data_IF_770558457083
#
_entry.id   IF_770558457083
#
_cell.length_a   1.000
_cell.length_b   1.000
_cell.length_c   1.000
_cell.angle_alpha   90.00
_cell.angle_beta   90.00
_cell.angle_gamma   90.00
#
_symmetry.space_group_name_H-M   'P 1'
#
loop_
_entity.id
_entity.type
_entity.pdbx_description
1 polymer ?
#
# COMPACT_ATOMS: atom_id res chain seq x y z
N UNK A 1 5.22 -6.17 30.49
CA UNK A 1 4.05 -7.31 29.94
C UNK A 1 3.20 -7.93 30.49
N UNK A 2 3.25 -7.28 31.78
CA UNK A 2 2.04 -8.18 32.67
C UNK A 2 0.43 -7.12 32.25
N UNK A 3 0.83 -6.03 31.70
CA UNK A 3 -0.46 -5.23 31.37
C UNK A 3 -1.56 -5.93 30.49
N UNK A 4 -0.82 -6.54 29.56
CA UNK A 4 -1.56 -6.87 28.09
C UNK A 4 -1.78 -8.80 28.40
N UNK A 5 -3.27 -9.31 28.51
CA UNK A 5 -3.31 -10.18 28.41
C UNK A 5 -3.64 -10.91 27.52
N UNK A 6 -3.21 -11.68 26.30
CA UNK A 6 -2.67 -12.22 24.96
C UNK A 6 -3.99 -13.26 25.28
N UNK A 7 -4.60 -13.51 24.37
CA UNK A 7 -5.56 -13.51 23.58
C UNK A 7 -5.43 -15.09 22.47
N UNK A 8 -5.79 -14.77 20.93
CA UNK A 8 -5.38 -15.60 19.97
C UNK A 8 -4.05 -14.68 19.21
N UNK A 9 -3.27 -15.73 18.36
CA UNK A 9 -2.77 -15.47 17.35
C UNK A 9 -3.62 -15.17 16.28
N UNK A 10 -3.08 -13.47 16.11
CA UNK A 10 -3.90 -12.69 14.70
C UNK A 10 -3.37 -12.92 13.37
N UNK A 11 -1.91 -13.46 13.49
CA UNK A 11 -1.19 -13.31 12.37
C UNK A 11 0.51 -13.09 12.55
N UNK A 12 1.06 -13.59 11.74
CA UNK A 12 2.48 -13.61 11.49
C UNK A 12 2.95 -13.30 10.09
N UNK A 13 3.73 -12.56 10.20
CA UNK A 13 4.41 -12.33 8.98
C UNK A 13 5.90 -11.68 8.98
N UNK A 14 6.36 -11.19 7.78
CA UNK A 14 8.16 -11.12 7.94
C UNK A 14 8.84 -10.40 9.18
N UNK A 15 7.84 -9.06 9.39
CA UNK A 15 8.37 -8.80 10.76
C UNK A 15 8.20 -9.31 12.22
N UNK A 16 7.56 -10.31 12.06
CA UNK A 16 7.23 -11.12 13.79
C UNK A 16 5.78 -11.32 13.84
N UNK A 17 5.22 -11.97 15.00
CA UNK A 17 3.94 -12.51 15.27
C UNK A 17 2.77 -11.46 16.07
N UNK A 18 1.91 -11.40 15.57
CA UNK A 18 0.78 -10.69 15.66
C UNK A 18 -0.35 -11.46 17.00
N UNK A 19 -0.27 -10.68 17.85
CA UNK A 19 -1.55 -11.39 18.81
C UNK A 19 -2.61 -10.44 19.08
N UNK A 20 -4.01 -10.92 18.98
CA UNK A 20 -5.08 -9.97 19.67
C UNK A 20 -4.71 -9.89 21.19
N UNK A 21 -5.00 -9.07 22.13
CA UNK A 21 -4.64 -8.71 23.28
C UNK A 21 -5.76 -8.00 24.16
N UNK A 22 -6.10 -8.44 25.41
CA UNK A 22 -6.75 -7.39 26.23
C UNK A 22 -5.43 -6.38 27.42
N UNK A 23 -5.81 -5.40 27.00
CA UNK A 23 -5.56 -4.04 28.03
C UNK A 23 -6.36 -4.13 29.25
N UNK A 24 -5.33 -5.01 30.60
CA UNK A 24 -5.74 -5.49 31.84
C UNK A 24 -5.90 -4.07 32.76
N UNK A 25 -6.00 -2.82 32.03
CA UNK A 25 -6.12 -1.15 32.43
C UNK A 25 -7.43 -0.95 32.38
N UNK A 26 -7.61 -0.71 30.43
CA UNK A 26 -8.55 -0.19 30.44
C UNK A 26 -9.63 -1.40 29.81
N UNK A 27 -9.18 -2.54 29.55
CA UNK A 27 -10.13 -3.75 29.40
C UNK A 27 -10.61 -3.33 28.03
N UNK A 28 -9.59 -2.47 26.95
CA UNK A 28 -9.60 -2.52 25.86
C UNK A 28 -8.91 -3.74 24.58
N UNK A 29 -9.33 -4.30 23.50
CA UNK A 29 -8.62 -4.78 22.74
C UNK A 29 -7.45 -4.49 21.85
N UNK A 30 -6.75 -4.91 22.01
CA UNK A 30 -5.15 -3.93 21.10
C UNK A 30 -4.58 -5.20 20.16
N UNK A 31 -3.51 -4.77 19.44
CA UNK A 31 -3.10 -5.81 18.56
C UNK A 31 -1.76 -5.84 19.26
N UNK A 32 -0.82 -6.76 19.54
CA UNK A 32 0.83 -6.93 20.12
C UNK A 32 1.55 -7.51 19.06
N UNK A 33 1.71 -6.51 18.33
CA UNK A 33 3.17 -7.28 17.55
C UNK A 33 4.78 -7.44 17.93
N UNK A 34 5.16 -8.53 17.99
CA UNK A 34 6.36 -8.25 18.55
C UNK A 34 7.07 -8.43 17.03
N UNK A 35 8.36 -7.78 17.32
CA UNK A 35 9.34 -7.52 16.54
C UNK A 35 10.24 -8.59 16.64
N UNK A 36 11.19 -9.38 15.73
CA UNK A 36 12.43 -10.32 16.07
C UNK A 36 13.39 -8.93 15.59
N UNK A 37 14.81 -9.39 16.52
CA UNK A 37 15.82 -8.79 16.34
C UNK A 37 16.64 -9.34 16.38
N UNK A 38 17.40 -9.33 15.03
CA UNK A 38 18.23 -10.32 14.11
C UNK A 38 19.48 -11.13 15.16
N UNK A 39 20.01 -9.61 15.95
CA UNK A 39 20.94 -10.25 16.80
C UNK A 39 20.68 -9.41 18.27
N UNK A 40 20.32 -10.77 19.00
CA UNK A 40 20.12 -10.62 19.81
C UNK A 40 21.42 -9.82 20.96
N UNK A 41 22.25 -9.60 20.67
CA UNK A 41 23.71 -8.50 21.74
C UNK A 41 23.86 -7.45 20.93
N UNK A 42 23.33 -6.67 19.90
CA UNK A 42 23.32 -5.52 19.26
C UNK A 42 22.26 -4.53 20.10
N UNK A 43 20.99 -5.32 20.06
CA UNK A 43 19.71 -4.44 20.76
C UNK A 43 18.96 -3.87 19.68
N UNK A 44 18.17 -2.57 20.02
CA UNK A 44 17.66 -2.11 18.98
C UNK A 44 18.10 -1.29 18.35
N UNK A 45 18.16 -1.01 17.05
CA UNK A 45 18.54 -0.52 15.96
C UNK A 45 18.55 1.21 16.16
N UNK A 46 18.93 2.15 16.29
CA UNK A 46 18.98 3.72 16.53
C UNK A 46 17.42 4.38 15.33
N UNK A 47 18.05 3.69 14.45
CA UNK A 47 16.87 3.46 13.02
C UNK A 47 15.87 3.48 13.24
N UNK A 48 15.39 2.16 14.00
CA UNK A 48 14.22 1.36 14.38
C UNK A 48 13.38 2.35 15.44
N UNK A 49 14.23 2.72 16.14
CA UNK A 49 14.05 3.95 17.52
C UNK A 49 13.32 5.47 16.86
N UNK A 50 14.30 5.38 15.93
CA UNK A 50 13.44 6.80 15.44
C UNK A 50 12.02 6.56 14.58
N UNK A 51 11.89 5.31 13.48
CA UNK A 51 10.98 5.33 12.92
C UNK A 51 9.71 4.76 13.64
N UNK A 52 9.66 4.20 14.74
CA UNK A 52 8.64 3.96 15.91
C UNK A 52 8.20 5.33 16.53
N UNK A 53 9.14 5.88 16.99
CA UNK A 53 9.04 7.17 17.58
C UNK A 53 8.09 8.19 15.98
N UNK A 54 8.27 8.13 15.22
CA UNK A 54 7.38 9.23 14.26
C UNK A 54 6.08 8.49 13.74
N UNK A 55 6.05 7.12 14.06
CA UNK A 55 5.04 6.47 14.08
C UNK A 55 3.83 6.50 15.24
N UNK A 56 4.73 7.28 16.38
CA UNK A 56 3.72 7.02 17.38
C UNK A 56 3.30 8.72 17.42
N UNK A 57 4.03 9.38 16.89
CA UNK A 57 3.66 10.86 16.52
C UNK A 57 2.37 10.70 15.61
N UNK A 58 2.44 10.07 14.39
CA UNK A 58 0.99 10.11 13.56
C UNK A 58 0.03 9.51 14.03
N UNK A 59 -0.88 10.66 14.50
CA UNK A 59 -2.36 10.57 14.50
C UNK A 59 -3.17 11.06 14.00
N UNK A 60 -3.91 10.00 13.19
CA UNK A 60 -5.01 10.47 11.93
C UNK A 60 -6.42 9.35 12.20
N UNK A 61 -7.56 9.73 11.65
CA UNK A 61 -8.52 8.49 11.66
C UNK A 61 -7.99 7.35 11.13
N UNK A 62 -7.76 7.47 9.62
CA UNK A 62 -6.78 6.28 8.81
C UNK A 62 -5.59 5.88 9.00
N UNK A 63 -5.13 6.07 10.27
CA UNK A 63 -4.12 5.37 10.48
C UNK A 63 -4.16 4.78 11.54
N UNK A 64 -3.76 3.42 11.46
CA UNK A 64 -3.62 2.17 13.08
C UNK A 64 -2.48 3.23 14.24
N UNK A 65 -3.40 3.85 15.07
CA UNK A 65 -2.72 4.15 16.85
C UNK A 65 -1.79 3.46 17.04
N UNK A 66 -0.72 3.45 17.20
CA UNK A 66 0.44 2.95 18.25
C UNK A 66 0.25 3.56 19.43
N UNK A 67 -0.16 2.82 20.29
CA UNK A 67 -0.98 3.57 21.82
C UNK A 67 0.83 3.35 22.46
N UNK A 68 1.18 1.94 22.31
CA UNK A 68 2.43 1.87 23.30
C UNK A 68 3.65 1.08 22.75
N UNK A 69 5.17 1.41 23.27
CA UNK A 69 6.12 0.33 22.67
C UNK A 69 6.69 -0.14 23.99
N UNK A 70 6.42 -1.59 23.92
CA UNK A 70 7.05 -2.28 25.60
C UNK A 70 8.55 -2.90 24.60
N UNK A 71 9.63 -2.38 25.45
CA UNK A 71 10.56 -2.82 25.16
C UNK A 71 11.21 -4.12 26.42
N UNK A 72 11.77 -4.78 26.09
CA UNK A 72 12.48 -5.43 27.17
C UNK A 72 14.18 -6.10 27.10
N UNK A 73 14.88 -6.19 27.11
CA UNK A 73 16.65 -6.49 27.00
C UNK A 73 16.36 -7.25 25.47
N UNK A 74 15.57 -8.00 25.55
CA UNK A 74 15.44 -9.02 24.13
C UNK A 74 14.21 -8.87 23.33
N UNK A 75 13.42 -8.08 23.67
CA UNK A 75 11.82 -8.07 23.05
C UNK A 75 11.74 -6.83 22.31
N UNK A 76 11.02 -6.66 21.36
CA UNK A 76 10.25 -4.95 21.11
C UNK A 76 9.23 -6.08 21.00
N UNK A 77 7.68 -5.35 21.44
CA UNK A 77 6.35 -5.05 21.05
C UNK A 77 6.00 -3.89 20.57
N UNK A 78 5.40 -3.93 20.00
CA UNK A 78 4.64 -2.48 19.67
C UNK A 78 3.00 -2.70 19.82
N UNK A 79 2.33 -1.62 20.22
CA UNK A 79 1.01 -2.37 20.64
C UNK A 79 -0.09 -0.95 19.81
N UNK A 80 -0.79 -1.82 18.73
CA UNK A 80 -1.76 -1.13 17.69
C UNK A 80 -3.50 -1.36 18.71
N UNK A 81 -3.68 -0.23 17.97
CA UNK A 81 -5.43 -0.70 18.17
C UNK A 81 -5.51 -1.55 17.26
N UNK A 82 -6.54 -2.38 17.66
CA UNK A 82 -7.12 -3.50 17.11
C UNK A 82 -8.55 -3.07 16.19
N UNK A 83 -8.59 -3.66 14.39
CA UNK A 83 -9.19 -3.57 14.09
C UNK A 83 -9.85 -5.58 13.50
N UNK A 84 -10.87 -5.54 13.20
CA UNK A 84 -11.61 -6.79 12.97
C UNK A 84 -11.04 -7.44 11.87
N UNK A 85 -10.81 -6.87 10.59
CA UNK A 85 -10.11 -7.49 9.51
C UNK A 85 -9.18 -6.64 8.93
N UNK A 86 -8.75 -7.05 7.57
CA UNK A 86 -7.94 -6.35 6.48
C UNK A 86 -8.91 -6.49 5.29
N UNK A 87 -8.51 -5.56 4.25
CA UNK A 87 -9.14 -5.38 3.01
C UNK A 87 -8.95 -6.72 2.08
N UNK A 88 -7.87 -7.08 2.24
CA UNK A 88 -7.62 -8.71 1.50
C UNK A 88 -8.53 -9.67 1.49
N UNK A 89 -8.78 -9.80 2.90
CA UNK A 89 -9.94 -10.60 3.30
C UNK A 89 -11.21 -10.03 3.36
N UNK A 90 -11.37 -8.52 3.25
CA UNK A 90 -13.03 -8.54 2.72
C UNK A 90 -12.81 -8.75 1.42
N UNK A 91 -11.90 -7.96 0.15
CA UNK A 91 -12.25 -8.68 -0.65
C UNK A 91 -12.44 -10.28 -1.08
N UNK A 92 -11.71 -10.91 -0.35
CA UNK A 92 -11.97 -12.32 -0.76
C UNK A 92 -13.43 -13.11 -0.38
N UNK A 93 -14.28 -12.30 -0.06
CA UNK A 93 -15.72 -12.94 0.34
C UNK A 93 -16.49 -11.87 -0.67
N UNK A 94 -15.76 -10.79 -1.43
CA UNK A 94 -16.85 -9.77 -2.59
C UNK A 94 -16.84 -10.36 -3.87
N UNK A 95 -17.61 -10.94 -4.55
CA UNK A 95 -18.03 -11.71 -5.54
C UNK A 95 -18.21 -10.46 -6.74
N UNK A 96 -16.54 -10.53 -7.50
CA UNK A 96 -16.32 -9.25 -8.80
C UNK A 96 -16.23 -8.06 -8.06
N UNK A 97 -15.21 -7.64 -7.42
CA UNK A 97 -15.18 -6.46 -6.82
C UNK A 97 -15.84 -5.93 -5.42
N UNK A 98 -15.57 -4.46 -5.40
CA UNK A 98 -16.17 -3.79 -3.90
C UNK A 98 -17.80 -3.08 -4.69
N UNK A 99 -18.74 -2.42 -4.45
CA UNK A 99 -19.56 -1.89 -4.27
C UNK A 99 -18.95 -0.39 -4.41
N UNK A 100 -19.82 0.06 -5.50
CA UNK A 100 -18.56 1.30 -5.99
C UNK A 100 -18.81 2.35 -4.90
N UNK A 101 -19.72 2.57 -4.17
CA UNK A 101 -19.62 3.90 -3.06
C UNK A 101 -19.09 3.26 -1.96
N UNK A 102 -18.91 1.48 -1.51
CA UNK A 102 -17.67 1.37 -0.41
C UNK A 102 -16.26 1.78 -1.16
N UNK A 103 -16.22 1.17 -2.54
CA UNK A 103 -14.94 1.45 -2.92
C UNK A 103 -14.26 2.68 -2.86
N UNK A 104 -15.17 4.18 -3.48
CA UNK A 104 -15.07 4.93 -3.26
C UNK A 104 -14.73 5.49 -1.96
N UNK A 105 -15.55 5.33 -1.30
CA UNK A 105 -15.30 5.49 0.20
C UNK A 105 -13.76 4.76 0.58
N UNK A 106 -13.43 4.13 0.50
CA UNK A 106 -12.29 3.38 1.21
C UNK A 106 -10.95 4.19 0.39
N UNK A 107 -10.91 4.32 -0.64
CA UNK A 107 -10.17 4.85 -1.59
C UNK A 107 -10.08 6.45 -1.02
N UNK A 108 -11.15 6.88 -0.71
CA UNK A 108 -10.75 8.07 -0.16
C UNK A 108 -10.34 8.75 1.13
N UNK A 109 -10.74 7.05 2.20
CA UNK A 109 -10.10 7.07 3.07
C UNK A 109 -8.34 6.92 3.12
N UNK A 110 -8.16 5.93 2.21
CA UNK A 110 -7.01 5.62 1.62
C UNK A 110 -5.92 6.45 1.64
N UNK A 111 -6.57 7.66 0.93
CA UNK A 111 -6.16 8.90 -0.05
C UNK A 111 -5.90 9.82 1.13
N UNK A 112 -6.42 10.17 2.59
CA UNK A 112 -6.62 10.91 3.43
C UNK A 112 -5.52 10.37 4.06
N UNK A 113 -5.27 9.02 4.38
CA UNK A 113 -4.25 8.24 5.58
C UNK A 113 -2.46 8.62 5.27
N UNK A 114 -2.68 8.67 3.39
CA UNK A 114 -1.77 8.40 2.55
C UNK A 114 -1.05 10.28 2.88
N UNK A 115 -2.05 10.80 2.75
CA UNK A 115 -1.50 12.52 2.57
C UNK A 115 -1.05 12.61 3.47
N UNK A 116 -1.82 12.77 4.87
CA UNK A 116 -1.40 13.06 6.25
C UNK A 116 -0.04 12.52 5.77
N UNK A 117 0.55 10.67 6.07
CA UNK A 117 1.77 10.11 5.85
C UNK A 117 2.89 11.50 5.37
N UNK A 118 2.37 11.71 3.79
CA UNK A 118 3.37 12.26 2.84
C UNK A 118 3.74 13.73 3.51
N UNK A 119 2.86 14.45 4.10
CA UNK A 119 2.50 15.64 4.90
C UNK A 119 3.90 15.71 5.77
N UNK A 120 4.02 14.62 6.57
CA UNK A 120 4.68 14.26 7.54
C UNK A 120 6.14 13.74 7.56
N UNK A 121 6.41 13.75 6.02
CA UNK A 121 7.44 12.84 5.09
C UNK A 121 8.06 11.89 5.54
N UNK A 122 7.06 11.11 5.49
CA UNK A 122 6.59 9.37 6.04
C UNK A 122 6.01 8.52 4.90
N UNK A 123 6.80 7.67 4.40
CA UNK A 123 6.42 7.21 3.04
C UNK A 123 5.92 5.71 3.70
N UNK A 124 4.76 5.10 3.11
CA UNK A 124 4.28 3.94 3.76
C UNK A 124 5.07 2.73 2.93
N UNK A 125 5.38 2.73 1.54
CA UNK A 125 6.84 1.79 0.86
C UNK A 125 6.04 0.24 0.51
N UNK A 126 5.03 -0.38 1.68
CA UNK A 126 4.30 -1.34 0.92
C UNK A 126 2.70 -1.96 1.23
N UNK A 127 2.18 -0.72 0.18
CA UNK A 127 0.82 -0.47 1.02
C UNK A 127 0.33 -1.50 -0.20
N UNK A 128 -0.42 -2.73 0.63
CA UNK A 128 -1.38 -3.78 -0.23
C UNK A 128 -2.72 -3.60 0.82
N UNK A 129 -3.76 -4.55 0.37
CA UNK A 129 -4.78 -4.92 1.14
C UNK A 129 -4.68 -5.49 2.37
N UNK A 130 -3.48 -6.40 2.35
CA UNK A 130 -3.18 -6.69 3.94
C UNK A 130 -2.64 -6.28 4.73
N UNK A 131 -2.42 -5.20 4.58
CA UNK A 131 -2.02 -3.72 5.08
C UNK A 131 -2.71 -2.71 5.04
N UNK A 132 -4.38 -2.80 4.95
CA UNK A 132 -4.96 -1.88 4.69
C UNK A 132 -6.33 -2.54 6.02
N UNK A 133 -6.78 -2.18 6.79
CA UNK A 133 -7.10 -2.33 8.03
C UNK A 133 -8.79 -1.88 8.07
N UNK A 134 -9.66 -2.60 8.55
CA UNK A 134 -11.33 -2.54 8.29
C UNK A 134 -11.73 -2.91 9.29
N UNK A 135 -12.82 -1.91 10.16
CA UNK A 135 -13.40 -1.82 11.26
C UNK A 135 -14.86 -2.12 10.30
N UNK A 136 -15.68 -2.80 11.93
CA UNK A 136 -17.67 -2.83 11.53
C UNK A 136 -18.08 -1.72 10.56
N UNK A 137 -17.78 -0.38 10.91
CA UNK A 137 -18.21 1.23 11.44
C UNK A 137 -17.79 1.72 9.41
N UNK A 138 -17.44 0.72 8.63
CA UNK A 138 -16.64 1.30 7.57
C UNK A 138 -15.24 2.21 7.17
N UNK A 139 -14.28 1.91 8.59
CA UNK A 139 -13.51 2.66 8.88
C UNK A 139 -12.44 1.95 7.85
N UNK A 140 -11.32 2.60 7.34
CA UNK A 140 -10.14 1.99 6.81
C UNK A 140 -9.04 2.61 7.28
N UNK A 141 -8.13 2.01 8.09
CA UNK A 141 -7.16 2.42 8.50
C UNK A 141 -5.77 2.22 7.45
N UNK A 142 -4.70 2.39 7.96
CA UNK A 142 -3.53 1.85 7.15
C UNK A 142 -2.61 1.73 8.41
N UNK A 143 -2.09 0.32 8.13
CA UNK A 143 -1.01 -0.31 8.77
C UNK A 143 0.24 -0.74 8.38
N UNK A 144 0.84 -1.13 9.04
CA UNK A 144 1.92 -1.60 8.91
C UNK A 144 2.86 -0.62 7.76
N UNK A 145 3.33 0.22 8.41
CA UNK A 145 4.30 1.31 7.42
C UNK A 145 5.42 0.39 7.57
N UNK A 146 6.43 0.68 6.26
CA UNK A 146 7.53 -0.25 5.91
C UNK A 146 8.59 -0.24 7.01
N UNK A 147 8.19 -0.96 8.61
CA UNK A 147 9.41 -1.06 9.27
C UNK A 147 10.73 -1.64 9.51
N UNK A 148 10.30 -2.56 7.76
CA UNK A 148 11.40 -3.00 7.43
C UNK A 148 12.81 -2.56 7.44
N UNK A 149 12.70 -1.36 6.74
CA UNK A 149 13.90 -0.41 6.72
C UNK A 149 14.28 0.16 8.00
N UNK A 150 13.65 0.35 9.19
CA UNK A 150 14.30 0.86 10.11
C UNK A 150 14.72 -0.11 10.87
N UNK A 151 14.20 -1.49 11.31
CA UNK A 151 15.34 -2.38 11.99
C UNK A 151 16.46 -3.23 10.87
N UNK A 152 16.84 -2.76 9.60
CA UNK A 152 17.55 -3.20 8.81
C UNK A 152 17.40 -4.46 8.18
N UNK A 153 16.51 -4.62 7.93
CA UNK A 153 15.58 -6.55 7.73
C UNK A 153 15.96 -6.01 6.64
N UNK A 154 16.92 -6.82 5.86
CA UNK A 154 16.92 -7.25 4.08
C UNK A 154 15.31 -7.63 3.70
N UNK A 155 15.12 -6.54 2.51
CA UNK A 155 14.06 -7.15 2.11
C UNK A 155 13.84 -8.37 1.33
N UNK A 156 15.50 -9.14 1.17
CA UNK A 156 15.67 -9.92 0.54
C UNK A 156 15.83 -11.40 1.01
N UNK A 157 15.89 -11.71 2.57
CA UNK A 157 16.45 -12.88 3.37
C UNK A 157 15.31 -12.78 4.52
N UNK A 158 15.00 -14.49 4.11
CA UNK A 158 13.98 -15.24 5.32
C UNK A 158 12.69 -14.86 5.48
N UNK A 159 11.99 -16.08 4.86
CA UNK A 159 10.90 -16.85 5.26
C UNK A 159 10.56 -17.15 3.47
N UNK A 160 9.45 -18.33 3.05
CA UNK A 160 8.95 -18.29 2.19
C UNK A 160 7.96 -17.75 1.59
N UNK A 161 7.50 -16.77 2.82
CA UNK A 161 6.99 -15.72 2.24
C UNK A 161 7.23 -14.88 1.05
N UNK A 162 6.46 -14.69 -0.13
CA UNK A 162 7.23 -14.56 -1.24
C UNK A 162 6.45 -12.81 -1.28
N UNK A 163 7.62 -11.85 -1.10
CA UNK A 163 7.18 -10.59 -1.12
C UNK A 163 6.19 -10.43 -2.31
N UNK A 164 5.12 -9.99 -1.54
CA UNK A 164 4.12 -9.14 -2.93
C UNK A 164 4.56 -8.31 -3.26
N UNK A 165 4.84 -8.14 -4.84
CA UNK A 165 5.39 -7.54 -5.88
C UNK A 165 3.96 -6.73 -6.68
N UNK A 166 3.25 -7.26 -6.36
CA UNK A 166 1.83 -7.00 -7.62
C UNK A 166 1.85 -5.15 -7.25
N UNK A 167 1.97 -4.51 -5.95
CA UNK A 167 1.76 -2.76 -5.94
C UNK A 167 3.13 -2.15 -6.06
N UNK A 168 4.06 -3.24 -6.83
CA UNK A 168 5.45 -2.20 -6.87
C UNK A 168 5.50 -1.33 -8.00
N UNK A 169 5.86 0.14 -7.96
CA UNK A 169 5.78 0.97 -9.13
C UNK A 169 6.74 0.12 -10.03
N UNK A 170 6.50 1.01 -11.48
CA UNK A 170 7.93 0.33 -12.29
C UNK A 170 8.95 1.12 -12.06
N UNK A 171 9.41 1.92 -12.03
CA UNK A 171 10.75 3.01 -11.68
C UNK A 171 11.22 1.89 -10.59
N UNK A 172 10.87 1.76 -9.33
CA UNK A 172 11.52 0.78 -8.25
C UNK A 172 11.97 -0.34 -8.98
N UNK A 173 11.03 -0.84 -9.36
CA UNK A 173 11.51 -2.24 -10.07
C UNK A 173 12.31 -2.51 -11.40
N UNK A 174 12.38 -0.85 -11.80
CA UNK A 174 13.32 -0.50 -12.73
C UNK A 174 14.92 -0.44 -12.14
N UNK A 175 15.50 -0.59 -10.81
CA UNK A 175 16.17 0.04 -10.40
C UNK A 175 16.62 1.27 -9.70
N UNK A 176 15.08 2.37 -9.90
CA UNK A 176 15.61 3.19 -9.31
C UNK A 176 15.86 3.96 -8.18
N UNK A 177 16.76 4.11 -7.64
CA UNK A 177 16.76 4.35 -5.82
C UNK A 177 16.35 5.75 -5.52
N UNK A 178 15.34 6.23 -5.94
CA UNK A 178 14.94 7.80 -5.28
C UNK A 178 13.06 6.57 -5.41
N UNK A 179 13.30 7.17 -3.92
CA UNK A 179 12.09 6.78 -3.36
C UNK A 179 11.37 8.13 -3.11
N UNK A 180 10.47 8.18 -3.28
CA UNK A 180 9.46 9.30 -2.64
C UNK A 180 7.76 9.16 -2.89
N UNK A 181 6.91 10.22 -2.44
CA UNK A 181 5.37 9.54 -2.25
C UNK A 181 5.26 9.30 -3.89
N UNK A 182 5.55 9.30 -4.74
CA UNK A 182 4.73 8.33 -5.96
C UNK A 182 4.32 7.03 -6.03
N UNK A 183 5.73 6.60 -5.43
CA UNK A 183 5.90 4.94 -4.75
C UNK A 183 4.27 4.47 -4.91
N UNK A 184 4.00 5.40 -3.29
CA UNK A 184 2.72 5.02 -2.89
C UNK A 184 1.38 4.86 -3.49
N UNK A 185 1.58 6.40 -4.28
CA UNK A 185 0.20 6.65 -5.47
C UNK A 185 0.11 5.32 -6.48
N UNK A 186 1.20 4.59 -7.09
CA UNK A 186 0.89 3.72 -7.55
C UNK A 186 0.43 2.37 -7.56
N UNK A 187 0.96 1.88 -5.89
CA UNK A 187 0.23 1.19 -5.56
C UNK A 187 -1.33 1.32 -4.83
N UNK A 188 -1.41 2.66 -4.53
CA UNK A 188 -2.46 2.96 -4.49
C UNK A 188 -3.81 2.57 -6.07
N UNK A 189 -3.05 2.94 -6.97
CA UNK A 189 -3.71 2.75 -8.02
C UNK A 189 -3.84 1.17 -8.79
N UNK A 190 -3.09 0.07 -7.96
CA UNK A 190 -3.08 -1.07 -7.54
C UNK A 190 -4.42 -1.49 -7.01
N UNK A 191 -4.37 -0.89 -5.80
CA UNK A 191 -5.15 -1.40 -5.16
C UNK A 191 -6.74 -0.98 -5.37
N UNK A 192 -7.05 0.38 -6.08
CA UNK A 192 -8.40 0.71 -6.93
C UNK A 192 -8.38 0.16 -7.93
N UNK A 193 -7.84 -0.42 -8.59
CA UNK A 193 -7.94 -1.63 -9.72
C UNK A 193 -8.68 -2.65 -9.54
N UNK A 194 -8.07 -3.15 -8.35
CA UNK A 194 -8.37 -4.61 -7.22
C UNK A 194 -9.47 -4.45 -7.03
N UNK A 195 -9.72 -3.64 -6.25
CA UNK A 195 -11.37 -2.87 -5.29
C UNK A 195 -12.39 -3.35 -6.28
N UNK A 196 -12.00 -2.69 -7.76
CA UNK A 196 -12.57 -2.65 -8.90
C UNK A 196 -13.21 -4.04 -9.74
N UNK A 197 -11.76 -4.60 -9.73
CA UNK A 197 -11.92 -6.01 -10.76
C UNK A 197 -12.36 -7.07 -9.21
N UNK A 198 -12.04 -6.97 -8.06
CA UNK A 198 -11.86 -8.25 -7.43
C UNK A 198 -10.78 -9.10 -7.38
N UNK A 199 -9.75 -8.74 -8.41
CA UNK A 199 -8.33 -9.28 -8.07
C UNK A 199 -7.68 -8.45 -8.71
N UNK A 200 -5.87 -8.82 -8.55
CA UNK A 200 -4.91 -7.93 -8.53
C UNK A 200 -4.59 -7.76 -9.90
N UNK A 201 -4.30 -6.42 -10.10
CA UNK A 201 -3.94 -5.94 -11.68
C UNK A 201 -2.73 -6.81 -12.10
N UNK A 202 -1.95 -6.39 -11.42
CA UNK A 202 -0.41 -7.07 -11.72
C UNK A 202 0.43 -8.16 -10.77
N UNK A 203 -0.61 -9.45 -10.97
CA UNK A 203 0.05 -10.65 -10.23
C UNK A 203 1.33 -10.99 -10.77
N UNK A 204 2.44 -10.26 -10.65
CA UNK A 204 3.85 -11.13 -10.88
C UNK A 204 4.63 -12.05 -9.92
N UNK A 205 5.24 -12.88 -10.28
CA UNK A 205 6.27 -14.03 -9.70
C UNK A 205 8.06 -13.46 -9.14
N UNK A 206 7.93 -12.67 -9.59
CA UNK A 206 9.63 -12.20 -9.80
C UNK A 206 9.25 -11.02 -10.20
N UNK A 207 10.44 -10.01 -9.83
CA UNK A 207 10.72 -8.51 -10.14
C UNK A 207 10.28 -8.38 -11.81
N UNK A 208 10.97 -9.18 -12.57
CA UNK A 208 10.65 -9.39 -13.76
C UNK A 208 9.69 -9.92 -14.36
N UNK A 209 8.64 -10.33 -13.85
CA UNK A 209 7.51 -11.31 -14.32
C UNK A 209 7.23 -9.85 -14.05
N UNK A 210 6.70 -9.27 -12.77
CA UNK A 210 5.85 -7.83 -12.68
C UNK A 210 6.02 -6.72 -13.52
N UNK A 211 7.49 -6.39 -13.82
CA UNK A 211 7.45 -5.41 -15.10
C UNK A 211 6.97 -5.66 -16.34
N UNK A 212 6.91 -7.47 -16.63
CA UNK A 212 6.42 -7.79 -18.22
C UNK A 212 5.28 -7.37 -17.83
N UNK A 213 4.45 -7.71 -16.97
CA UNK A 213 2.83 -7.86 -16.50
C UNK A 213 2.29 -6.32 -16.90
N UNK A 214 3.50 -4.99 -16.06
CA UNK A 214 3.04 -4.04 -16.43
C UNK A 214 2.72 -3.76 -18.01
N UNK A 215 3.76 -3.97 -18.46
CA UNK A 215 4.06 -3.58 -19.70
C UNK A 215 3.41 -4.22 -20.79
N UNK A 216 2.89 -5.74 -20.38
CA UNK A 216 1.52 -5.93 -21.40
C UNK A 216 0.58 -5.52 -21.25
N UNK A 217 0.19 -4.89 -20.09
CA UNK A 217 -1.07 -4.38 -19.59
C UNK A 217 -1.53 -2.87 -20.16
N UNK A 218 0.08 -2.17 -19.83
CA UNK A 218 0.11 -0.70 -19.67
C UNK A 218 0.70 0.29 -21.11
N UNK A 219 1.57 -1.09 -22.05
CA UNK A 219 2.54 -0.52 -23.10
C UNK A 219 3.83 -0.04 -22.31
N UNK A 220 4.66 -0.08 -22.79
CA UNK A 220 5.62 0.65 -23.12
C UNK A 220 5.86 1.68 -23.18
N UNK A 221 6.56 2.64 -22.00
CA UNK A 221 6.88 4.17 -21.88
C UNK A 221 8.20 3.80 -22.57
N UNK A 222 7.62 5.56 -23.36
CA UNK A 222 9.09 6.51 -24.19
C UNK A 222 9.48 7.49 -23.29
N UNK A 223 10.47 8.11 -23.71
CA UNK A 223 11.06 9.02 -23.58
C UNK A 223 9.99 10.52 -23.02
N UNK A 224 9.24 10.55 -23.91
CA UNK A 224 8.08 11.49 -23.68
C UNK A 224 7.10 10.99 -22.97
N UNK A 225 7.03 9.75 -22.66
CA UNK A 225 6.11 9.71 -20.89
C UNK A 225 6.87 9.39 -19.94
N UNK A 226 8.24 9.18 -19.74
CA UNK A 226 9.26 9.08 -18.86
C UNK A 226 10.46 9.70 -19.17
N UNK A 227 10.99 11.18 -18.90
CA UNK A 227 12.15 12.04 -19.30
C UNK A 227 13.32 11.16 -18.88
N UNK A 228 13.54 10.56 -17.29
CA UNK A 228 14.12 9.95 -17.00
C UNK A 228 14.52 7.98 -17.45
N UNK A 229 13.95 7.85 -18.18
CA UNK A 229 13.78 6.48 -18.26
C UNK A 229 14.95 5.71 -18.42
N UNK A 230 15.50 6.32 -19.68
CA UNK A 230 17.04 6.13 -19.73
C UNK A 230 18.58 5.90 -18.87
N UNK A 231 17.76 6.72 -17.59
CA UNK A 231 18.94 6.63 -16.63
C UNK A 231 18.40 5.20 -15.50
N UNK A 232 17.49 4.37 -15.69
CA UNK A 232 17.14 3.33 -15.14
C UNK A 232 18.03 2.68 -15.40
N UNK A 233 18.43 1.75 -14.24
CA UNK A 233 19.65 0.59 -14.66
C UNK A 233 18.84 -0.51 -15.32
N UNK A 234 17.84 -0.76 -15.49
CA UNK A 234 17.26 -2.50 -15.56
C UNK A 234 16.09 -1.61 -17.29
N UNK A 235 16.05 -0.50 -17.65
CA UNK A 235 15.61 -0.32 -18.55
C UNK A 235 15.98 -0.58 -19.94
N UNK A 236 17.15 -0.45 -20.25
CA UNK A 236 17.52 -1.24 -21.80
C UNK A 236 17.17 -2.55 -21.54
N UNK A 237 17.52 -3.51 -20.39
CA UNK A 237 17.23 -4.74 -20.54
C UNK A 237 15.94 -5.55 -20.72
N UNK A 238 15.05 -4.39 -19.82
CA UNK A 238 13.24 -4.88 -19.93
C UNK A 238 13.07 -4.82 -21.10
N UNK A 239 13.26 -3.27 -22.03
CA UNK A 239 12.55 -3.24 -23.25
C UNK A 239 12.71 -4.03 -24.55
N UNK A 240 14.56 -4.79 -24.53
CA UNK A 240 14.76 -5.87 -24.97
C UNK A 240 14.05 -6.36 -25.24
N UNK A 241 13.81 -7.69 -23.85
CA UNK A 241 12.96 -8.72 -23.72
C UNK A 241 11.45 -8.53 -24.22
N UNK A 242 10.96 -7.16 -24.18
CA UNK A 242 9.85 -6.86 -24.29
C UNK A 242 9.43 -6.67 -26.16
N UNK A 243 10.61 -6.64 -26.43
CA UNK A 243 10.59 -6.05 -28.11
C UNK A 243 10.59 -7.57 -28.43
N UNK A 244 11.44 -8.62 -28.26
CA UNK A 244 11.56 -9.95 -28.46
C UNK A 244 10.20 -10.59 -28.03
N UNK A 245 9.71 -10.47 -27.08
CA UNK A 245 8.04 -10.88 -27.01
C UNK A 245 7.22 -10.64 -27.47
N UNK A 246 6.95 -9.67 -28.01
CA UNK A 246 6.19 -8.85 -29.49
C UNK A 246 6.12 -9.16 -30.37
N UNK A 247 7.84 -9.79 -30.68
CA UNK A 247 8.23 -9.96 -32.37
C UNK A 247 7.48 -11.47 -32.25
N UNK A 248 7.40 -11.91 -31.39
CA UNK A 248 6.66 -13.84 -31.21
C UNK A 248 4.83 -13.34 -31.09
N UNK A 249 4.47 -12.47 -31.29
CA UNK A 249 3.07 -11.67 -31.55
C UNK A 249 2.12 -12.31 -30.72
N UNK A 250 2.50 -12.04 -29.58
CA UNK A 250 1.77 -12.48 -28.37
C UNK A 250 1.18 -11.03 -27.61
N UNK A 251 1.93 -9.40 -27.87
CA UNK A 251 0.97 -8.45 -27.14
C UNK A 251 1.55 -7.18 -28.35
N UNK A 252 0.73 -6.08 -28.15
CA UNK A 252 0.96 -4.72 -28.44
C UNK A 252 2.11 -4.07 -27.19
N UNK A 253 2.90 -3.32 -27.78
CA UNK A 253 3.67 -2.33 -27.01
C UNK A 253 3.29 -1.26 -26.97
N UNK A 254 2.22 -0.65 -27.77
CA UNK A 254 1.52 0.21 -27.81
C UNK A 254 1.30 0.65 -26.24
N UNK A 255 1.40 1.66 -26.03
CA UNK A 255 0.02 1.80 -24.83
C UNK A 255 -1.64 2.03 -25.02
N UNK A 256 -2.43 1.47 -24.17
CA UNK A 256 -4.03 1.61 -24.49
C UNK A 256 -4.03 2.79 -24.58
N UNK A 257 -5.14 3.38 -24.85
CA UNK A 257 -5.63 4.87 -25.50
C UNK A 257 -6.83 4.62 -23.84
N UNK A 258 -7.09 3.93 -23.34
CA UNK A 258 -7.82 3.63 -22.00
C UNK A 258 -7.65 2.90 -21.42
N UNK A 259 -8.03 2.58 -19.97
CA UNK A 259 -7.49 1.40 -18.72
C UNK A 259 -9.07 0.62 -19.16
N UNK A 260 -10.02 1.02 -19.67
CA UNK A 260 -11.29 0.44 -19.46
C UNK A 260 -11.46 -1.08 -19.49
N UNK A 261 -11.15 -1.39 -20.58
CA UNK A 261 -10.36 -2.79 -20.48
C UNK A 261 -9.65 -3.43 -19.56
N UNK A 262 -9.09 -2.96 -18.67
CA UNK A 262 -8.40 -3.66 -17.68
C UNK A 262 -9.10 -3.36 -16.42
N UNK A 263 -10.00 -2.34 -15.91
CA UNK A 263 -10.79 -2.33 -15.16
C UNK A 263 -12.72 -2.10 -15.26
N UNK A 264 -12.78 -3.80 -16.21
CA UNK A 264 -14.06 -3.39 -16.88
C UNK A 264 -15.38 -3.31 -16.21
N UNK A 265 -15.36 -3.24 -14.56
CA UNK A 265 -15.92 -3.09 -13.59
C UNK A 265 -16.39 -1.47 -13.18
N UNK A 266 -15.60 -0.82 -13.75
CA UNK A 266 -15.39 0.83 -13.25
C UNK A 266 -15.69 1.53 -14.68
N UNK A 267 -16.89 1.84 -14.48
CA UNK A 267 -17.56 2.34 -15.57
C UNK A 267 -17.77 4.06 -15.13
N UNK A 268 -17.21 4.26 -14.58
CA UNK A 268 -17.34 6.28 -14.23
C UNK A 268 -15.73 6.46 -14.84
N UNK A 269 -16.31 7.20 -15.65
CA UNK A 269 -15.21 7.93 -16.64
C UNK A 269 -14.61 8.95 -15.50
N UNK A 270 -14.90 9.28 -14.32
CA UNK A 270 -14.21 9.87 -13.08
C UNK A 270 -12.64 8.93 -12.54
N UNK A 271 -13.29 7.92 -12.57
CA UNK A 271 -13.15 6.92 -12.26
C UNK A 271 -11.76 6.12 -12.52
N UNK A 272 -11.89 6.32 -14.13
CA UNK A 272 -10.81 5.74 -14.74
C UNK A 272 -9.81 6.84 -15.09
N UNK A 273 -10.16 8.39 -15.00
CA UNK A 273 -9.81 9.12 -15.14
C UNK A 273 -8.77 9.65 -13.95
N UNK A 274 -8.55 9.24 -13.06
CA UNK A 274 -7.81 9.35 -11.80
C UNK A 274 -6.79 8.13 -11.69
N UNK A 275 -7.51 6.68 -11.82
CA UNK A 275 -6.81 5.51 -11.95
C UNK A 275 -5.61 5.88 -13.01
N UNK A 276 -5.82 6.74 -14.49
CA UNK A 276 -4.65 6.51 -14.82
C UNK A 276 -3.87 7.90 -14.65
N UNK A 277 -4.41 8.17 -13.75
CA UNK A 277 -3.48 9.51 -13.33
C UNK A 277 -2.62 9.13 -11.80
N UNK A 278 -3.19 7.87 -11.18
CA UNK A 278 -2.03 7.52 -10.14
C UNK A 278 -1.26 6.40 -11.01
N UNK A 279 -1.73 5.67 -12.21
CA UNK A 279 -0.94 4.38 -13.14
C UNK A 279 -0.21 5.00 -13.91
N UNK A 280 0.92 6.47 -13.79
CA UNK A 280 1.72 7.11 -14.43
C UNK A 280 3.18 6.40 -14.54
N UNK A 281 3.89 5.89 -15.67
CA UNK A 281 5.21 5.90 -15.81
C UNK A 281 6.23 6.64 -14.97
N UNK A 282 6.29 7.83 -15.09
CA UNK A 282 6.88 8.56 -15.00
C UNK A 282 6.33 9.07 -13.44
N UNK A 283 6.74 8.97 -12.30
CA UNK A 283 6.66 9.33 -11.11
C UNK A 283 6.57 10.51 -10.62
N UNK A 284 7.19 11.89 -11.61
CA UNK A 284 6.81 13.03 -11.61
C UNK A 284 4.99 13.61 -11.97
N UNK A 285 4.90 12.80 -13.26
CA UNK A 285 3.57 12.91 -13.54
C UNK A 285 2.27 12.44 -12.98
N UNK A 286 2.59 11.25 -11.48
CA UNK A 286 1.65 10.80 -11.19
C UNK A 286 1.24 11.63 -9.97
N UNK A 287 -0.46 11.70 -10.09
CA UNK A 287 -1.32 12.58 -9.24
C UNK A 287 -0.58 12.33 -7.44
N UNK A 288 -0.62 13.78 -6.56
CA UNK A 288 -0.50 13.38 -5.54
C UNK A 288 -1.46 12.90 -4.68
N UNK A 289 -1.57 12.59 -3.54
CA UNK A 289 -2.38 12.13 -2.49
C UNK A 289 -3.35 12.76 -2.09
N UNK A 290 -2.64 14.51 -2.08
CA UNK A 290 -3.66 15.45 -1.68
C UNK A 290 -4.02 15.58 -2.99
N UNK A 291 -4.01 15.90 -4.24
CA UNK A 291 -5.12 16.52 -5.47
C UNK A 291 -5.33 15.45 -5.40
N UNK A 292 -5.23 13.85 -5.96
CA UNK A 292 -6.16 12.82 -6.08
C UNK A 292 -7.75 13.11 -5.02
N UNK A 293 -7.50 13.62 -3.79
CA UNK A 293 -8.92 13.76 -3.08
C UNK A 293 -9.74 15.06 -3.05
N UNK A 294 -8.88 15.72 -4.00
CA UNK A 294 -9.81 16.66 -5.28
C UNK A 294 -10.13 16.18 -6.24
N UNK A 295 -10.40 15.13 -6.66
CA UNK A 295 -10.77 14.96 -8.04
C UNK A 295 -11.73 14.37 -7.66
N UNK A 296 -12.55 14.83 -9.20
CA UNK A 296 -13.90 14.90 -9.20
C UNK A 296 -14.63 13.36 -9.05
N UNK A 297 -13.46 12.60 -8.79
CA UNK A 297 -14.39 11.71 -8.80
C UNK A 297 -14.92 10.81 -7.42
N UNK A 298 -14.38 12.07 -6.63
CA UNK A 298 -15.35 12.26 -5.01
C UNK A 298 -15.75 13.07 -4.92
N UNK A 299 -16.74 14.06 -6.03
CA UNK A 299 -17.25 14.78 -5.68
C UNK A 299 -18.90 15.02 -4.62
N UNK A 300 -19.35 13.42 -4.87
CA UNK A 300 -20.34 13.16 -4.09
C UNK A 300 -20.16 13.21 -2.83
N UNK A 301 -19.08 12.77 -1.69
CA UNK A 301 -18.28 12.20 -0.41
C UNK A 301 -18.01 13.65 -0.39
N UNK A 302 -17.62 14.64 -1.06
CA UNK A 302 -17.55 16.30 -0.74
C UNK A 302 -19.10 16.98 -0.60
N UNK A 303 -20.00 16.80 -0.81
CA UNK A 303 -21.02 17.19 -0.87
C UNK A 303 -21.99 16.58 -0.04
N UNK A 304 -22.27 15.61 0.16
CA UNK A 304 -22.31 15.00 1.74
C UNK A 304 -21.54 15.39 3.09
N UNK A 305 -20.73 15.52 3.18
CA UNK A 305 -19.54 15.91 4.02
C UNK A 305 -20.34 17.33 4.48
N UNK A 306 -20.20 18.54 3.10
CA UNK A 306 -21.22 19.83 4.01
C UNK A 306 -22.68 19.72 4.12
N UNK A 307 -23.27 18.53 3.35
CA UNK A 307 -25.10 18.93 4.21
C UNK A 307 -25.22 18.06 5.38
N UNK A 308 -24.21 17.21 6.06
CA UNK A 308 -24.06 16.84 7.04
C UNK A 308 -23.71 17.22 8.17
N UNK A 309 -22.73 18.36 8.49
CA UNK A 309 -22.55 19.55 9.43
C UNK A 309 -23.60 20.47 9.71
N UNK A 310 -24.56 20.50 9.01
CA UNK A 310 -25.25 21.83 9.64
C UNK A 310 -26.60 21.95 10.31
N UNK A 311 -26.61 20.40 11.36
CA UNK A 311 -27.57 20.20 12.51
C UNK A 311 -26.86 20.05 13.92
N UNK A 312 -26.43 20.61 14.25
CA UNK A 312 -26.08 21.11 15.68
C UNK A 312 -26.05 22.51 16.70
#
# INVERSE_FOLDING_TARGET
MDRYQKLEKIGEGTYGVVHKARDKISGEIVALKKIRLETEDEGIPSTAIREISLLKELQHPNIVRLFDVVHTERKLTLVFEYLDQDLKKYLDVCEGGLEPKVMTSFLYQLLRGVAYCHHHRVLHRDLKPQNLLINREGELKLADFGLARAFGIPVRSYTHEVVTLWYRAPDVLLGSRKYSTPVDIWSIGCIFAECSNGRPLFPGNSEKNQLERIFMLLGLPDEDDYPGLLELPDWQASKAKMKEKAAQGNFSLKRPSSLQHLVKTLDDPKGLDLLTQMLQFDPAKRISARNAMEHPYFESLRKDAKHGGGSM
#
